data_IF_790311771184
#
_entry.id   IF_790311771184
#
_cell.length_a   1.000
_cell.length_b   1.000
_cell.length_c   1.000
_cell.angle_alpha   90.00
_cell.angle_beta   90.00
_cell.angle_gamma   90.00
#
_symmetry.space_group_name_H-M   'P 1'
#
loop_
_entity.id
_entity.type
_entity.pdbx_description
1 polymer ?
#
# COMPACT_ATOMS: atom_id res chain seq x y z
N UNK A 1 -5.46 -4.93 -19.33
CA UNK A 1 -5.86 -5.16 -17.76
C UNK A 1 -6.34 -4.05 -16.91
N UNK A 2 -7.93 -4.79 -17.04
CA UNK A 2 -9.03 -3.66 -16.68
C UNK A 2 -8.50 -2.58 -14.65
N UNK A 3 -8.24 -1.43 -14.97
CA UNK A 3 -7.71 -0.04 -13.89
C UNK A 3 -9.48 -0.19 -12.65
N UNK A 4 -9.40 -0.93 -11.98
CA UNK A 4 -9.87 -0.81 -10.67
C UNK A 4 -9.88 0.33 -9.50
N UNK A 5 -10.90 1.14 -9.52
CA UNK A 5 -10.97 2.42 -8.78
C UNK A 5 -10.92 1.71 -7.34
N UNK A 6 -9.88 1.89 -6.87
CA UNK A 6 -9.67 2.00 -5.27
C UNK A 6 -10.98 2.71 -4.74
N UNK A 7 -11.88 2.47 -4.03
CA UNK A 7 -13.25 3.30 -3.46
C UNK A 7 -12.65 3.46 -1.85
N UNK A 8 -12.15 2.49 -0.94
CA UNK A 8 -11.80 2.78 0.06
C UNK A 8 -10.26 1.87 0.27
N UNK A 9 -9.72 2.46 1.35
CA UNK A 9 -8.03 2.04 1.71
C UNK A 9 -7.98 1.92 3.26
N UNK A 10 -8.24 1.08 4.29
CA UNK A 10 -7.98 0.77 5.32
C UNK A 10 -6.99 -0.54 5.87
N UNK A 11 -6.32 0.18 6.96
CA UNK A 11 -4.98 -0.60 7.57
C UNK A 11 -5.42 -0.30 9.16
N UNK A 12 -5.53 -1.47 9.74
CA UNK A 12 -5.98 -2.28 11.17
C UNK A 12 -4.51 -2.48 11.57
N UNK A 13 -3.79 -2.54 12.52
CA UNK A 13 -2.96 -2.55 13.63
C UNK A 13 -3.37 -3.18 15.01
N UNK A 14 -3.33 -4.64 14.79
CA UNK A 14 -3.90 -5.37 16.06
C UNK A 14 -3.02 -5.19 17.34
N UNK A 15 -1.70 -5.56 16.70
CA UNK A 15 -0.31 -5.48 17.63
C UNK A 15 0.70 -4.97 17.63
N UNK A 16 1.50 -4.49 18.08
CA UNK A 16 2.72 -3.46 17.88
C UNK A 16 4.09 -4.50 17.45
N UNK A 17 4.25 -5.65 18.43
CA UNK A 17 5.35 -6.02 18.29
C UNK A 17 4.95 -7.60 18.67
N UNK A 18 4.96 -8.65 17.63
CA UNK A 18 5.26 -8.82 16.59
C UNK A 18 3.91 -7.76 15.81
N UNK A 19 4.58 -7.00 14.59
CA UNK A 19 3.32 -6.57 14.06
C UNK A 19 2.97 -7.58 13.94
N UNK A 20 1.58 -7.34 13.36
CA UNK A 20 0.11 -7.67 13.08
C UNK A 20 -0.82 -6.62 12.88
N UNK A 21 -1.33 -6.88 11.83
CA UNK A 21 -2.69 -6.28 11.14
C UNK A 21 -3.29 -6.62 10.17
N UNK A 22 -4.28 -5.83 9.24
CA UNK A 22 -4.73 -6.39 8.32
C UNK A 22 -4.98 -5.19 7.34
N UNK A 23 -5.17 -5.24 6.18
CA UNK A 23 -5.12 -3.91 5.37
C UNK A 23 -6.48 -4.54 4.29
N UNK A 24 -7.20 -3.81 4.27
CA UNK A 24 -8.51 -4.01 3.65
C UNK A 24 -8.83 -3.33 2.27
N UNK A 25 -9.09 -3.33 1.04
CA UNK A 25 -8.88 -2.78 0.10
C UNK A 25 -10.41 -3.04 -0.80
N UNK A 26 -10.77 -1.63 -0.76
CA UNK A 26 -12.25 -1.68 -1.23
C UNK A 26 -12.41 -1.19 -2.61
N UNK A 27 -12.85 -1.97 -3.73
CA UNK A 27 -12.77 -2.08 -4.86
C UNK A 27 -14.78 -2.24 -5.67
N UNK A 28 -14.85 -1.59 -7.01
CA UNK A 28 -15.95 -1.70 -7.36
C UNK A 28 -16.76 -3.06 -7.07
N UNK A 29 -17.56 -3.26 -6.08
CA UNK A 29 -18.06 -4.99 -5.62
C UNK A 29 -16.94 -5.75 -5.23
N UNK A 30 -15.70 -5.74 -4.92
CA UNK A 30 -15.17 -6.44 -4.24
C UNK A 30 -14.15 -5.98 -3.25
N UNK A 31 -13.81 -6.59 -2.06
CA UNK A 31 -13.17 -6.46 -0.56
C UNK A 31 -11.75 -7.43 -1.08
N UNK A 32 -10.52 -6.21 -0.88
CA UNK A 32 -9.60 -7.67 -0.43
C UNK A 32 -9.01 -7.44 0.72
N UNK A 33 -9.00 -8.46 1.29
CA UNK A 33 -8.31 -8.84 2.47
C UNK A 33 -6.95 -9.26 2.77
N UNK A 34 -5.69 -8.63 3.39
CA UNK A 34 -4.40 -9.63 3.68
C UNK A 34 -4.12 -9.03 4.47
N UNK A 35 -3.06 -10.29 5.37
CA UNK A 35 -2.45 -10.14 6.84
C UNK A 35 -1.00 -9.19 6.55
N UNK A 36 -1.06 -8.24 7.42
CA UNK A 36 -0.21 -7.48 7.41
C UNK A 36 1.14 -7.68 8.77
N UNK A 37 2.20 -8.22 8.31
CA UNK A 37 3.44 -8.66 9.12
C UNK A 37 4.23 -7.82 8.70
N UNK A 38 5.39 -8.05 9.60
CA UNK A 38 6.83 -6.73 9.28
C UNK A 38 7.07 -7.15 8.27
N UNK A 39 7.09 -8.20 7.49
CA UNK A 39 7.88 -8.37 6.35
C UNK A 39 7.48 -7.66 5.43
N UNK A 40 5.81 -7.93 5.37
CA UNK A 40 5.03 -6.77 4.18
C UNK A 40 4.92 -5.83 3.98
N UNK A 41 4.90 -5.35 5.54
CA UNK A 41 4.94 -3.92 6.11
C UNK A 41 6.21 -3.10 5.44
N UNK A 42 7.52 -4.05 5.63
CA UNK A 42 8.29 -3.25 5.39
C UNK A 42 8.73 -3.20 3.98
N UNK A 43 8.60 -4.48 3.09
CA UNK A 43 8.04 -4.38 1.55
C UNK A 43 7.38 -3.00 1.21
N UNK A 44 6.44 -3.13 1.53
CA UNK A 44 4.98 -1.77 1.40
C UNK A 44 5.85 -0.76 1.28
N UNK A 45 6.12 -0.38 2.46
CA UNK A 45 6.96 1.00 3.03
C UNK A 45 8.56 0.85 1.63
N UNK A 46 8.98 0.35 1.77
CA UNK A 46 10.01 0.56 0.68
C UNK A 46 9.93 0.41 -1.02
N UNK A 47 8.92 -0.35 -1.36
CA UNK A 47 7.90 -0.16 -2.41
C UNK A 47 7.60 1.21 -2.64
N UNK A 48 6.99 1.92 -1.61
CA UNK A 48 6.52 3.16 -1.75
C UNK A 48 7.04 4.35 -1.76
N UNK A 49 8.35 3.78 -0.97
CA UNK A 49 9.29 5.53 -0.96
C UNK A 49 10.00 5.30 -2.13
N UNK A 50 10.48 4.10 -2.66
CA UNK A 50 11.14 4.56 -4.09
C UNK A 50 10.09 4.48 -5.13
N UNK A 51 9.14 4.32 -5.37
CA UNK A 51 8.49 4.92 -6.55
C UNK A 51 7.73 6.50 -6.00
N UNK A 52 7.64 7.25 -5.03
CA UNK A 52 7.28 8.26 -4.73
C UNK A 52 8.81 8.87 -5.32
N UNK A 53 9.76 8.47 -4.65
CA UNK A 53 10.96 8.96 -4.95
C UNK A 53 11.39 9.23 -6.76
N UNK A 54 11.30 7.93 -7.60
CA UNK A 54 10.86 8.00 -8.78
C UNK A 54 10.08 8.74 -9.27
N UNK A 55 8.81 9.12 -8.58
CA UNK A 55 8.19 9.85 -8.80
C UNK A 55 8.66 11.74 -9.26
N UNK A 56 8.90 11.72 -8.46
CA UNK A 56 9.83 12.97 -7.81
C UNK A 56 10.74 13.16 -8.84
N UNK A 57 11.67 12.08 -9.26
CA UNK A 57 13.15 12.61 -10.10
C UNK A 57 12.42 12.63 -11.00
N UNK A 58 11.70 12.06 -11.77
CA UNK A 58 10.51 12.67 -13.31
C UNK A 58 10.15 13.56 -13.49
N UNK A 59 9.36 14.25 -12.40
CA UNK A 59 8.99 15.55 -11.99
C UNK A 59 9.97 17.13 -12.47
N UNK A 60 11.50 16.55 -11.83
CA UNK A 60 12.17 17.37 -11.97
C UNK A 60 13.25 17.30 -13.22
N UNK A 61 13.18 16.47 -13.97
CA UNK A 61 13.19 15.61 -15.28
C UNK A 61 12.83 16.52 -16.60
N UNK A 62 11.46 16.95 -16.48
CA UNK A 62 10.69 17.93 -17.06
C UNK A 62 10.72 19.06 -17.34
N UNK A 63 11.49 20.39 -16.56
CA UNK A 63 11.51 21.48 -16.32
C UNK A 63 12.54 22.18 -17.01
#
# INVERSE_FOLDING_TARGET
MAVHKIAAFSVTTNCAEPLRGIVEIDMAGKTLRFELNEDVAHSLCSDLDHFLTQAQQRAFDNI
#
